data_IF_056626590880
#
_entry.id   IF_056626590880
#
_cell.length_a   1.000
_cell.length_b   1.000
_cell.length_c   1.000
_cell.angle_alpha   90.00
_cell.angle_beta   90.00
_cell.angle_gamma   90.00
#
_symmetry.space_group_name_H-M   'P 1'
#
loop_
_entity.id
_entity.type
_entity.pdbx_description
1 polymer ?
#
# COMPACT_ATOMS: atom_id res chain seq x y z
N UNK A 1 -42.34 -27.55 56.22
CA UNK A 1 -40.63 -27.06 56.22
C UNK A 1 -39.79 -28.21 56.21
N UNK A 2 -39.33 -27.93 54.86
CA UNK A 2 -37.61 -28.61 54.46
C UNK A 2 -37.17 -27.54 53.72
N UNK A 3 -35.76 -27.56 54.49
CA UNK A 3 -34.52 -26.54 54.49
C UNK A 3 -34.08 -27.24 52.92
N UNK A 4 -33.62 -26.37 51.89
CA UNK A 4 -32.97 -26.62 50.41
C UNK A 4 -31.36 -25.81 51.31
N UNK A 5 -30.31 -27.32 51.72
CA UNK A 5 -28.98 -26.75 51.02
C UNK A 5 -28.59 -27.16 49.71
N UNK A 6 -28.94 -25.33 49.41
CA UNK A 6 -28.12 -25.45 48.08
C UNK A 6 -27.10 -24.44 47.68
N UNK A 7 -26.21 -25.42 48.57
CA UNK A 7 -24.74 -24.84 48.55
C UNK A 7 -24.61 -24.30 47.05
N UNK A 8 -24.30 -22.99 47.19
CA UNK A 8 -23.20 -21.93 46.05
C UNK A 8 -22.39 -22.91 45.48
N UNK A 9 -23.08 -22.58 44.06
CA UNK A 9 -22.65 -22.28 42.46
C UNK A 9 -21.71 -21.42 42.39
N UNK A 10 -20.21 -21.70 42.84
CA UNK A 10 -19.61 -20.56 42.44
C UNK A 10 -19.73 -20.05 40.86
N UNK A 11 -20.22 -18.73 40.85
CA UNK A 11 -20.21 -17.74 39.81
C UNK A 11 -18.61 -17.15 39.16
N UNK A 12 -17.53 -18.31 38.93
CA UNK A 12 -16.45 -18.22 38.09
C UNK A 12 -16.58 -17.14 37.30
N UNK A 13 -16.64 -16.26 37.13
CA UNK A 13 -16.33 -14.88 35.89
C UNK A 13 -15.43 -15.65 35.24
N UNK A 14 -15.22 -16.05 34.01
CA UNK A 14 -14.39 -16.28 33.12
C UNK A 14 -13.67 -14.75 32.46
N UNK A 15 -12.71 -13.97 33.14
CA UNK A 15 -12.21 -12.69 32.50
C UNK A 15 -11.34 -13.21 31.34
N UNK A 16 -11.78 -13.36 29.93
CA UNK A 16 -11.02 -13.57 28.70
C UNK A 16 -10.52 -12.02 28.45
N UNK A 17 -9.37 -12.17 28.49
CA UNK A 17 -8.49 -10.56 27.86
C UNK A 17 -8.78 -10.40 26.38
N UNK A 18 -9.57 -9.55 26.12
CA UNK A 18 -9.31 -9.40 24.70
C UNK A 18 -8.05 -9.13 24.28
N UNK A 19 -7.56 -9.76 23.19
CA UNK A 19 -6.00 -9.54 22.69
C UNK A 19 -6.28 -8.51 21.69
N UNK A 20 -5.47 -7.58 21.61
CA UNK A 20 -5.89 -6.69 20.66
C UNK A 20 -4.98 -6.80 19.27
N UNK A 21 -5.81 -6.30 18.26
CA UNK A 21 -5.07 -7.40 16.75
C UNK A 21 -3.59 -6.57 16.82
N UNK A 22 -2.54 -7.62 16.55
CA UNK A 22 -1.06 -7.00 16.03
C UNK A 22 -0.84 -6.50 14.69
N UNK A 23 -0.72 -5.15 14.98
CA UNK A 23 -0.54 -4.28 13.73
C UNK A 23 0.43 -4.55 13.09
N UNK A 24 0.04 -4.76 11.90
CA UNK A 24 0.62 -5.51 10.73
C UNK A 24 1.86 -4.67 10.38
N UNK A 25 3.06 -4.96 10.28
CA UNK A 25 4.14 -4.50 10.14
C UNK A 25 4.18 -3.11 8.51
N UNK A 26 4.06 -2.30 8.44
CA UNK A 26 3.67 -1.18 7.03
C UNK A 26 4.59 -2.23 6.00
N UNK A 27 4.18 -2.03 4.98
CA UNK A 27 4.55 -2.90 3.87
C UNK A 27 5.79 -2.03 2.98
N UNK A 28 6.96 -3.10 3.03
CA UNK A 28 8.48 -2.51 2.50
C UNK A 28 8.42 -2.03 1.28
N UNK A 29 9.22 -1.69 0.90
CA UNK A 29 9.34 -0.57 -0.53
C UNK A 29 9.96 -1.43 -1.72
N UNK A 30 10.90 -3.06 -1.35
CA UNK A 30 11.03 -3.81 -2.08
C UNK A 30 9.53 -4.39 -2.26
N UNK A 31 8.72 -4.44 -1.95
CA UNK A 31 7.75 -4.79 -2.52
C UNK A 31 7.27 -4.56 -3.94
N UNK A 32 7.58 -3.25 -3.68
CA UNK A 32 6.73 -2.30 -5.22
C UNK A 32 7.99 -2.16 -5.77
N UNK A 33 9.15 -2.01 -5.62
CA UNK A 33 10.83 -1.94 -6.77
C UNK A 33 10.36 -3.63 -7.24
N UNK A 34 9.43 -4.46 -7.07
CA UNK A 34 9.81 -5.47 -7.63
C UNK A 34 8.41 -5.67 -8.88
N UNK A 35 7.28 -4.88 -8.56
CA UNK A 35 6.32 -4.41 -9.62
C UNK A 35 6.81 -3.70 -10.60
N UNK A 36 7.47 -2.40 -9.93
CA UNK A 36 7.84 -1.53 -11.27
C UNK A 36 9.45 -1.76 -11.65
N UNK A 37 10.23 -3.05 -11.59
CA UNK A 37 11.03 -3.61 -12.37
C UNK A 37 10.25 -4.42 -13.37
N UNK A 38 9.04 -5.21 -13.10
CA UNK A 38 8.34 -6.35 -14.00
C UNK A 38 7.93 -5.46 -14.70
N UNK A 39 6.90 -4.08 -14.64
CA UNK A 39 6.41 -3.50 -15.24
C UNK A 39 6.61 -2.41 -15.85
N UNK A 40 7.39 -0.93 -15.44
CA UNK A 40 7.30 0.06 -15.76
C UNK A 40 9.05 0.48 -16.08
N UNK A 41 10.61 -0.58 -15.37
CA UNK A 41 11.80 0.01 -15.11
C UNK A 41 11.68 0.00 -16.82
N UNK A 42 10.95 -0.41 -17.98
CA UNK A 42 11.53 -0.45 -19.44
C UNK A 42 11.83 0.53 -19.86
N UNK A 43 10.55 1.69 -19.71
CA UNK A 43 10.69 3.04 -20.63
C UNK A 43 10.87 3.98 -19.10
N UNK A 44 11.05 3.44 -18.07
CA UNK A 44 11.02 4.70 -16.33
C UNK A 44 12.38 3.83 -15.71
N UNK A 45 13.56 4.11 -16.56
CA UNK A 45 14.91 3.27 -16.00
C UNK A 45 15.96 4.84 -15.95
N UNK A 46 16.82 4.26 -14.99
CA UNK A 46 17.94 5.76 -15.78
C UNK A 46 18.55 5.72 -16.97
N UNK A 47 18.70 4.66 -17.98
CA UNK A 47 18.92 4.52 -19.08
C UNK A 47 17.80 4.75 -20.03
N UNK A 48 16.44 4.61 -19.51
CA UNK A 48 15.72 5.10 -20.79
C UNK A 48 14.27 5.73 -19.51
N UNK A 49 14.31 7.43 -19.12
CA UNK A 49 14.18 7.66 -18.28
C UNK A 49 12.49 8.52 -19.06
N UNK A 50 11.49 8.11 -19.63
CA UNK A 50 10.68 8.76 -19.96
C UNK A 50 9.76 10.04 -19.75
N UNK A 51 9.71 11.02 -19.92
CA UNK A 51 8.99 11.81 -19.14
C UNK A 51 10.42 12.40 -17.92
N UNK A 52 11.19 12.06 -18.12
CA UNK A 52 12.12 12.57 -16.79
C UNK A 52 11.91 11.52 -15.63
N UNK A 53 10.95 10.50 -15.34
CA UNK A 53 11.06 9.70 -14.55
C UNK A 53 11.62 8.34 -14.23
N UNK A 54 12.02 8.10 -13.07
CA UNK A 54 12.85 7.47 -13.22
C UNK A 54 12.32 6.30 -11.65
N UNK A 55 12.14 4.93 -11.67
CA UNK A 55 11.18 3.89 -11.23
C UNK A 55 11.93 2.83 -10.29
N UNK A 56 13.52 2.91 -10.61
CA UNK A 56 14.15 1.96 -10.11
C UNK A 56 14.35 1.97 -8.77
N UNK A 57 14.65 3.32 -7.62
CA UNK A 57 14.64 3.28 -6.09
C UNK A 57 13.81 4.40 -5.86
N UNK A 58 13.71 4.12 -4.74
CA UNK A 58 12.30 5.05 -3.77
C UNK A 58 12.80 6.46 -4.04
N UNK A 59 14.05 6.80 -3.66
CA UNK A 59 14.29 8.54 -3.87
C UNK A 59 14.14 9.04 -5.42
N UNK A 60 14.63 8.38 -6.63
CA UNK A 60 14.51 8.56 -7.71
C UNK A 60 12.64 8.60 -7.60
N UNK A 61 12.10 7.73 -7.63
CA UNK A 61 10.92 7.91 -7.16
C UNK A 61 10.23 8.97 -6.58
N UNK A 62 10.57 9.40 -5.56
CA UNK A 62 10.03 10.51 -5.23
C UNK A 62 10.18 12.32 -5.31
N UNK A 63 11.47 11.58 -6.54
CA UNK A 63 12.70 12.70 -7.10
C UNK A 63 11.18 13.25 -8.47
N UNK A 64 10.39 12.49 -8.95
CA UNK A 64 9.42 12.48 -10.07
C UNK A 64 10.27 12.84 -11.06
N UNK A 65 9.51 13.44 -12.52
CA UNK A 65 9.64 13.46 -13.47
C UNK A 65 9.37 14.77 -13.93
N UNK A 66 9.05 14.93 -15.47
CA UNK A 66 8.44 16.20 -15.85
C UNK A 66 6.87 16.78 -15.37
N UNK A 67 5.93 15.31 -14.84
CA UNK A 67 4.83 15.09 -14.38
C UNK A 67 4.73 16.05 -13.06
N UNK A 68 5.81 16.03 -12.25
CA UNK A 68 5.90 16.04 -11.06
C UNK A 68 5.72 14.93 -9.80
N UNK A 69 5.63 14.97 -8.89
CA UNK A 69 5.51 13.97 -7.81
C UNK A 69 4.71 12.54 -7.76
N UNK A 70 5.30 11.79 -8.47
CA UNK A 70 4.21 10.87 -8.45
C UNK A 70 3.45 10.63 -7.17
N UNK A 71 3.47 10.17 -6.22
CA UNK A 71 3.32 9.78 -5.15
C UNK A 71 3.31 10.99 -3.65
N UNK A 72 2.04 11.06 -3.32
CA UNK A 72 1.62 11.94 -2.36
C UNK A 72 1.49 10.75 -0.85
N UNK A 73 2.54 10.88 -0.05
CA UNK A 73 2.49 10.02 1.08
C UNK A 73 1.16 9.65 1.88
N UNK A 74 0.29 9.41 1.80
CA UNK A 74 -0.88 8.38 2.64
C UNK A 74 -2.07 9.28 2.17
N UNK A 75 -1.93 9.52 0.77
CA UNK A 75 -2.85 10.26 -0.02
C UNK A 75 -2.73 8.97 -1.21
N UNK A 76 -3.02 8.26 -1.44
CA UNK A 76 -2.56 7.13 -2.88
C UNK A 76 -3.82 7.67 -4.07
N UNK A 77 -5.25 7.80 -3.46
CA UNK A 77 -6.08 8.08 -4.73
C UNK A 77 -5.68 9.39 -5.29
N UNK A 78 -5.34 10.05 -4.96
CA UNK A 78 -4.72 11.82 -5.01
C UNK A 78 -3.37 11.80 -5.58
N UNK A 79 -2.58 10.31 -5.52
CA UNK A 79 -1.12 10.26 -6.02
C UNK A 79 -1.16 10.40 -7.58
N UNK A 80 -0.16 11.21 -8.44
CA UNK A 80 -0.50 11.08 -9.99
C UNK A 80 0.03 9.64 -10.29
N UNK A 81 1.17 8.89 -9.65
CA UNK A 81 0.98 7.28 -10.05
C UNK A 81 -0.70 6.39 -10.18
N UNK A 82 -1.22 7.09 -9.16
CA UNK A 82 -2.39 5.82 -8.93
C UNK A 82 -3.16 6.57 -10.32
N UNK A 83 -3.74 7.74 -10.22
CA UNK A 83 -4.10 8.66 -11.53
C UNK A 83 -3.77 8.07 -12.81
N UNK A 84 -2.83 8.05 -13.10
CA UNK A 84 -1.83 7.84 -14.41
C UNK A 84 -2.62 6.26 -14.35
N UNK A 85 -2.43 5.28 -13.81
CA UNK A 85 -2.59 4.06 -13.60
C UNK A 85 -4.50 3.94 -14.29
N UNK A 86 -5.16 4.50 -14.13
CA UNK A 86 -6.67 4.43 -13.51
C UNK A 86 -6.88 5.61 -15.06
N UNK A 87 -6.08 6.14 -15.46
CA UNK A 87 -6.71 7.03 -16.81
C UNK A 87 -7.38 8.16 -15.90
N UNK A 88 -7.21 8.64 -14.84
CA UNK A 88 -7.64 9.73 -13.84
C UNK A 88 -6.81 11.07 -14.14
N UNK A 89 -5.48 10.62 -14.72
CA UNK A 89 -4.54 12.00 -14.58
C UNK A 89 -4.86 12.76 -15.84
N UNK A 90 -4.20 14.26 -15.55
CA UNK A 90 -4.12 14.82 -16.94
C UNK A 90 -3.13 14.12 -17.82
N UNK A 91 -2.58 12.97 -17.68
CA UNK A 91 -1.46 13.20 -18.73
C UNK A 91 -1.75 11.42 -19.02
N UNK A 92 -0.98 10.50 -20.28
CA UNK A 92 -1.35 9.42 -20.64
C UNK A 92 -1.48 8.84 -20.09
N UNK A 93 -2.57 7.17 -19.89
CA UNK A 93 -3.11 6.68 -19.19
C UNK A 93 -1.67 5.38 -19.49
N UNK A 94 -0.70 5.19 -18.10
CA UNK A 94 0.21 4.17 -17.85
C UNK A 94 0.07 2.96 -17.34
N UNK A 95 0.67 1.75 -17.83
CA UNK A 95 1.67 2.06 -18.89
C UNK A 95 0.42 2.59 -20.38
N UNK A 96 1.30 2.84 -21.58
CA UNK A 96 0.91 2.21 -22.75
C UNK A 96 0.20 1.61 -23.60
N UNK A 97 -1.10 1.72 -23.84
CA UNK A 97 -1.25 0.18 -24.15
C UNK A 97 -0.16 -0.42 -25.07
N UNK A 98 -0.04 -1.35 -25.43
CA UNK A 98 0.58 -2.90 -26.07
C UNK A 98 1.49 -2.02 -26.73
N UNK A 99 2.89 -1.97 -26.16
CA UNK A 99 4.04 -1.55 -26.82
C UNK A 99 4.47 -3.45 -26.83
N UNK A 100 4.77 -3.72 -28.30
CA UNK A 100 4.94 -5.22 -28.54
C UNK A 100 6.06 -5.68 -27.91
#
# INVERSE_FOLDING_TARGET
>A
MRAYPFLALFFLTLSLPLRAPAASAAPDFTLVQALFKKHCVECHSVTDAENNLVLENHASLMKGGDGGVPVLPGKSSDSLLVKSLEGRAPVKIMPPGKRK
#
